data_IF_818793213559
#
_entry.id   IF_818793213559
#
_cell.length_a   1.000
_cell.length_b   1.000
_cell.length_c   1.000
_cell.angle_alpha   90.00
_cell.angle_beta   90.00
_cell.angle_gamma   90.00
#
_symmetry.space_group_name_H-M   'P 1'
#
loop_
_entity.id
_entity.type
_entity.pdbx_description
1 polymer ?
#
# COMPACT_ATOMS: atom_id res chain seq x y z
N UNK A 1 27.35 -6.82 -1.05
CA UNK A 1 25.78 -7.26 -1.91
C UNK A 1 26.07 -9.19 -1.82
N UNK A 2 25.47 -9.99 -1.84
CA UNK A 2 25.04 -10.97 -1.74
C UNK A 2 24.52 -11.61 -3.11
N UNK A 3 25.25 -13.03 -3.67
CA UNK A 3 24.35 -13.07 -5.04
C UNK A 3 23.63 -14.33 -5.07
N UNK A 4 22.23 -14.87 -5.00
CA UNK A 4 21.32 -15.50 -4.76
C UNK A 4 20.85 -15.73 -6.23
N UNK A 5 21.31 -16.98 -6.44
CA UNK A 5 21.01 -17.61 -8.24
C UNK A 5 21.15 -16.47 -9.15
N UNK A 6 20.39 -15.93 -9.87
CA UNK A 6 20.81 -14.41 -10.67
C UNK A 6 20.33 -13.01 -10.16
N UNK A 7 20.28 -13.26 -8.79
CA UNK A 7 19.43 -11.97 -7.98
C UNK A 7 20.98 -11.28 -7.44
N UNK A 8 21.21 -10.00 -7.46
CA UNK A 8 22.00 -9.40 -6.44
C UNK A 8 20.85 -8.64 -5.23
N UNK A 9 21.54 -9.03 -3.75
CA UNK A 9 21.06 -8.68 -2.72
C UNK A 9 21.85 -7.90 -2.19
N UNK A 10 21.45 -7.11 -1.17
CA UNK A 10 22.58 -6.23 -0.54
C UNK A 10 22.72 -6.91 0.83
N UNK A 11 23.93 -6.95 1.42
CA UNK A 11 24.12 -7.39 2.44
C UNK A 11 24.22 -6.86 3.35
N UNK A 12 22.74 -5.72 3.50
CA UNK A 12 22.56 -4.97 5.24
C UNK A 12 21.20 -5.89 5.16
N UNK A 13 20.49 -6.99 4.41
CA UNK A 13 19.82 -8.09 4.85
C UNK A 13 20.30 -9.24 5.85
N UNK A 14 21.22 -9.31 5.71
CA UNK A 14 22.17 -10.42 6.71
C UNK A 14 21.70 -9.23 8.84
N UNK A 15 22.15 -7.79 7.97
CA UNK A 15 22.43 -7.16 9.86
C UNK A 15 21.24 -6.27 9.89
N UNK A 16 20.16 -6.17 9.28
CA UNK A 16 18.96 -5.55 9.21
C UNK A 16 17.54 -6.68 9.23
N UNK A 17 16.83 -6.91 10.11
CA UNK A 17 15.65 -7.29 9.76
C UNK A 17 15.07 -6.42 8.78
N UNK A 18 14.26 -6.89 7.45
CA UNK A 18 13.32 -5.95 6.98
C UNK A 18 12.13 -6.31 7.37
N UNK A 19 11.80 -6.38 8.61
CA UNK A 19 10.68 -6.64 8.71
C UNK A 19 10.28 -4.92 9.58
N UNK A 20 9.04 -4.46 9.32
CA UNK A 20 8.81 -3.60 10.04
C UNK A 20 8.38 -3.22 11.64
N UNK A 21 9.41 -2.54 12.06
CA UNK A 21 9.74 -3.06 13.56
C UNK A 21 8.82 -1.26 14.14
N UNK A 22 7.47 -2.11 13.96
CA UNK A 22 6.53 -1.53 14.79
C UNK A 22 6.52 -0.28 16.23
N UNK A 23 7.65 -0.71 17.14
CA UNK A 23 8.04 -0.48 17.92
C UNK A 23 8.56 0.84 18.18
N UNK A 24 9.16 0.63 16.96
CA UNK A 24 10.03 2.09 16.79
C UNK A 24 8.98 3.25 15.54
N UNK A 25 8.72 2.09 14.55
CA UNK A 25 8.06 3.48 13.61
C UNK A 25 6.48 3.87 14.31
N UNK A 26 5.83 2.95 15.22
CA UNK A 26 4.93 3.48 15.54
C UNK A 26 3.66 3.13 14.33
N UNK A 27 3.89 2.96 13.44
CA UNK A 27 3.06 2.42 12.31
C UNK A 27 3.04 3.77 11.33
N UNK A 28 3.49 5.02 11.72
CA UNK A 28 3.79 6.15 10.73
C UNK A 28 4.33 5.91 9.25
N UNK A 29 4.78 5.38 8.44
CA UNK A 29 5.11 4.22 7.19
C UNK A 29 4.14 4.31 6.72
N UNK A 30 3.07 3.99 7.28
CA UNK A 30 1.70 2.90 6.96
C UNK A 30 0.07 4.27 6.78
N UNK A 31 1.03 5.08 7.01
CA UNK A 31 -0.30 6.15 7.45
C UNK A 31 0.14 7.69 6.79
N UNK A 32 1.69 7.86 6.88
CA UNK A 32 2.08 8.63 6.02
C UNK A 32 2.94 8.17 4.33
N UNK A 33 2.76 8.40 3.66
CA UNK A 33 2.82 8.11 2.12
C UNK A 33 2.61 8.50 1.22
N UNK A 34 3.28 8.48 0.25
CA UNK A 34 3.14 9.40 -1.02
C UNK A 34 2.49 8.08 -2.17
N UNK A 35 2.57 6.97 -1.65
CA UNK A 35 2.13 5.57 -2.35
C UNK A 35 1.38 5.04 -1.58
N UNK A 36 0.44 3.85 -2.26
CA UNK A 36 0.13 3.05 -1.29
C UNK A 36 0.78 1.76 -1.82
N UNK A 37 -0.09 0.74 -1.25
CA UNK A 37 -0.05 -0.73 -0.99
C UNK A 37 0.54 -0.91 -2.73
N UNK A 38 1.10 -1.44 -3.37
CA UNK A 38 1.63 -2.25 -4.64
C UNK A 38 0.34 -3.53 -4.84
N UNK A 39 0.25 -3.43 -6.16
CA UNK A 39 -0.77 -4.10 -6.65
C UNK A 39 -0.21 -5.02 -7.98
N UNK A 40 -0.74 -5.91 -8.41
CA UNK A 40 -0.64 -6.89 -9.76
C UNK A 40 -1.73 -6.17 -10.11
N UNK A 41 -1.60 -6.37 -12.03
CA UNK A 41 -2.91 -6.07 -12.41
C UNK A 41 -3.75 -7.04 -12.23
N UNK A 42 -3.59 -8.57 -11.94
CA UNK A 42 -4.79 -9.06 -11.62
C UNK A 42 -5.66 -9.45 -10.74
N UNK A 43 -5.07 -8.21 -9.33
CA UNK A 43 -5.60 -7.81 -8.41
C UNK A 43 -6.63 -6.93 -8.54
N UNK A 44 -6.64 -6.19 -9.48
CA UNK A 44 -8.01 -5.21 -10.08
C UNK A 44 -8.95 -5.24 -9.95
N UNK A 45 -9.45 -6.34 -10.62
CA UNK A 45 -10.01 -7.43 -10.51
C UNK A 45 -11.71 -7.74 -9.33
N UNK A 46 -10.26 -8.07 -8.78
CA UNK A 46 -10.78 -8.87 -7.14
C UNK A 46 -11.03 -7.65 -6.63
N UNK A 47 -10.36 -6.48 -6.02
CA UNK A 47 -10.42 -5.15 -5.99
C UNK A 47 -12.02 -4.33 -6.02
N UNK A 48 -12.46 -4.54 -7.56
CA UNK A 48 -13.72 -4.22 -8.01
C UNK A 48 -14.84 -5.21 -7.46
N UNK A 49 -14.42 -6.27 -7.23
CA UNK A 49 -15.52 -7.52 -6.96
C UNK A 49 -15.29 -7.42 -5.46
N UNK A 50 -14.56 -7.36 -4.39
CA UNK A 50 -14.70 -6.78 -2.97
C UNK A 50 -15.01 -6.23 -2.65
N UNK A 51 -14.67 -4.52 -3.47
CA UNK A 51 -14.89 -3.18 -2.75
C UNK A 51 -16.14 -2.98 -2.15
N UNK A 52 -17.73 -3.64 -2.57
CA UNK A 52 -18.78 -3.55 -2.09
C UNK A 52 -19.34 -4.24 -0.75
N UNK A 53 -18.36 -5.06 -0.69
CA UNK A 53 -18.56 -5.85 0.64
C UNK A 53 -17.10 -5.25 1.56
N UNK A 54 -16.33 -4.83 1.33
CA UNK A 54 -15.87 -4.18 2.17
C UNK A 54 -15.72 -2.32 2.85
N UNK A 55 -16.40 -2.10 1.65
CA UNK A 55 -17.02 -0.51 1.73
C UNK A 55 -17.80 -0.29 2.82
N UNK A 56 -18.91 -0.82 3.55
CA UNK A 56 -19.22 -1.41 4.60
C UNK A 56 -18.39 -0.76 6.35
N UNK A 57 -17.34 -1.28 6.14
CA UNK A 57 -15.97 -1.18 7.09
C UNK A 57 -15.39 0.04 7.07
N UNK A 58 -14.96 0.93 5.64
CA UNK A 58 -14.01 1.27 5.42
C UNK A 58 -15.04 2.94 6.18
N UNK A 59 -13.74 3.39 6.01
CA UNK A 59 -13.91 5.09 7.20
C UNK A 59 -14.46 6.01 5.71
N UNK A 60 -14.74 6.84 6.13
CA UNK A 60 -15.81 7.91 5.58
C UNK A 60 -14.58 8.55 4.45
N UNK A 61 -13.58 9.28 5.01
CA UNK A 61 -12.60 9.25 4.28
C UNK A 61 -11.86 8.87 2.77
N UNK A 62 -11.81 6.97 3.35
CA UNK A 62 -11.61 6.60 2.42
C UNK A 62 -12.31 6.18 1.74
N UNK A 63 -13.53 6.06 1.55
CA UNK A 63 -14.64 5.46 0.68
C UNK A 63 -14.71 6.94 -0.34
N UNK A 64 -14.69 8.46 0.07
CA UNK A 64 -14.43 9.86 -0.45
C UNK A 64 -13.33 9.50 -1.36
N UNK A 65 -11.99 9.10 -0.45
CA UNK A 65 -10.84 8.93 -1.60
C UNK A 65 -11.04 8.03 -2.93
N UNK A 66 -11.63 6.93 -2.67
CA UNK A 66 -11.82 6.35 -3.85
C UNK A 66 -13.09 6.56 -4.11
N UNK A 67 -13.96 6.92 -4.24
CA UNK A 67 -14.99 8.06 -5.05
C UNK A 67 -14.19 9.18 -5.84
N UNK A 68 -13.62 9.49 -5.56
CA UNK A 68 -12.67 10.78 -6.07
C UNK A 68 -11.73 10.17 -6.96
N UNK A 69 -10.43 9.54 -6.77
CA UNK A 69 -9.35 8.61 -7.37
C UNK A 69 -9.36 7.54 -8.05
N UNK A 70 -10.32 6.75 -7.74
CA UNK A 70 -10.94 4.98 -7.61
C UNK A 70 -10.12 4.29 -6.86
N UNK A 71 -10.40 2.74 -7.07
CA UNK A 71 -10.18 1.95 -5.95
C UNK A 71 -8.80 1.47 -5.78
N UNK A 72 -8.15 2.01 -7.07
CA UNK A 72 -6.79 1.85 -7.10
C UNK A 72 -5.91 2.87 -8.17
N UNK A 73 -4.73 3.09 -7.94
CA UNK A 73 -4.07 4.49 -9.09
C UNK A 73 -3.07 3.82 -9.47
N UNK A 74 -2.33 4.34 -10.65
CA UNK A 74 -0.86 4.50 -11.32
C UNK A 74 -0.56 5.60 -10.06
N UNK A 75 0.92 5.43 -9.37
CA UNK A 75 1.57 6.20 -8.72
C UNK A 75 2.36 7.28 -9.29
N UNK A 76 2.92 8.17 -8.66
CA UNK A 76 3.91 9.43 -9.44
C UNK A 76 5.50 8.12 -9.87
N UNK A 77 5.36 7.10 -9.69
CA UNK A 77 6.66 6.40 -10.25
C UNK A 77 6.39 5.39 -11.30
N UNK A 78 5.33 5.48 -11.74
CA UNK A 78 4.53 4.37 -12.41
C UNK A 78 3.73 3.14 -12.04
N UNK A 79 3.87 2.96 -10.58
CA UNK A 79 3.21 1.82 -9.95
C UNK A 79 1.59 1.72 -9.81
N UNK A 80 1.16 0.61 -9.78
CA UNK A 80 -0.61 0.04 -9.69
C UNK A 80 -0.59 0.06 -8.07
N UNK A 81 -1.02 0.70 -7.63
CA UNK A 81 -1.17 1.32 -6.13
C UNK A 81 -2.34 1.36 -5.46
N UNK A 82 -2.78 0.65 -4.41
CA UNK A 82 -4.25 1.50 -3.84
C UNK A 82 -4.05 3.03 -3.62
N UNK A 83 -5.43 3.09 -3.58
CA UNK A 83 -5.37 4.88 -3.31
C UNK A 83 -5.08 5.25 -2.11
N UNK A 84 -4.15 6.18 -1.72
CA UNK A 84 -4.31 7.08 -0.43
C UNK A 84 -5.13 8.25 -0.41
N UNK A 85 -5.91 8.26 0.82
CA UNK A 85 -6.91 9.53 1.51
C UNK A 85 -5.88 11.15 1.23
N UNK A 86 -6.01 11.70 0.67
CA UNK A 86 -5.39 12.94 0.44
C UNK A 86 -4.11 12.76 -0.48
N UNK A 87 -4.12 11.89 -1.18
CA UNK A 87 -3.02 11.37 -2.37
C UNK A 87 -1.70 10.80 -1.53
N UNK A 88 -1.29 11.31 -0.01
CA UNK A 88 -0.39 10.90 0.32
C UNK A 88 -0.74 10.51 2.10
N UNK A 89 -1.63 9.74 2.22
CA UNK A 89 -1.65 9.41 3.78
C UNK A 89 -1.94 8.04 3.81
N UNK A 90 -3.05 7.67 4.60
CA UNK A 90 -3.63 6.24 5.26
C UNK A 90 -3.90 5.88 3.34
N UNK A 91 -3.80 4.10 3.72
CA UNK A 91 -4.59 3.84 2.57
C UNK A 91 -5.91 3.90 2.23
N UNK A 92 -6.78 4.15 1.61
CA UNK A 92 -7.94 4.37 1.78
C UNK A 92 -9.00 2.97 2.22
N UNK A 93 -8.34 2.00 2.61
CA UNK A 93 -8.63 0.77 2.81
C UNK A 93 -8.56 0.79 4.56
N UNK A 94 -7.95 1.33 5.41
CA UNK A 94 -7.39 1.39 6.74
C UNK A 94 -9.13 1.13 6.98
N UNK A 95 -8.92 0.29 8.55
CA UNK A 95 -10.33 0.31 9.33
C UNK A 95 -9.53 0.60 11.11
N UNK A 96 -10.81 0.98 12.00
CA UNK A 96 -9.97 1.38 13.00
C UNK A 96 -11.07 1.27 13.88
#
# INVERSE_FOLDING_TARGET
MIEVGNVLVHEDLINNDFVCNLSKCKGICCIEGDSGAPLLESEKAILEEIYPKVKPYMTEKGIEAIEEQGKYVVDIDGDLTTTCVDGNKECAYVTW
#
